data_IF_080393534228
#
_entry.id   IF_080393534228
#
_cell.length_a   1.000
_cell.length_b   1.000
_cell.length_c   1.000
_cell.angle_alpha   90.00
_cell.angle_beta   90.00
_cell.angle_gamma   90.00
#
_symmetry.space_group_name_H-M   'P 1'
#
loop_
_entity.id
_entity.type
_entity.pdbx_description
1 polymer ?
#
# COMPACT_ATOMS: atom_id res chain seq x y z
N UNK A 1 13.86 8.86 -8.45
CA UNK A 1 13.23 8.26 -8.20
C UNK A 1 12.12 7.48 -9.55
N UNK A 2 12.56 6.12 -9.23
CA UNK A 2 11.68 5.36 -10.40
C UNK A 2 11.13 4.25 -10.21
N UNK A 3 9.81 3.93 -10.36
CA UNK A 3 9.34 2.62 -9.74
C UNK A 3 8.82 1.99 -11.34
N UNK A 4 9.09 0.76 -11.30
CA UNK A 4 8.81 -0.22 -12.37
C UNK A 4 7.43 -1.47 -11.69
N UNK A 5 6.35 -0.62 -11.82
CA UNK A 5 5.02 -1.60 -11.77
C UNK A 5 3.98 -2.23 -12.53
N UNK A 6 3.26 -2.45 -12.62
CA UNK A 6 1.89 -2.78 -13.23
C UNK A 6 1.13 -1.36 -13.17
N UNK A 7 0.66 -0.79 -13.69
CA UNK A 7 -0.46 0.07 -13.73
C UNK A 7 -1.84 -0.46 -13.03
N UNK A 8 -1.74 -1.21 -12.07
CA UNK A 8 -2.55 -1.18 -10.91
C UNK A 8 -2.10 -0.96 -9.20
N UNK A 9 -2.97 -0.89 -8.37
CA UNK A 9 -3.10 -0.60 -7.28
C UNK A 9 -1.68 -1.54 -6.74
N UNK A 10 -2.44 -2.81 -6.23
CA UNK A 10 -1.17 -4.08 -6.43
C UNK A 10 -0.22 -3.98 -5.10
N UNK A 11 1.21 -4.46 -4.87
CA UNK A 11 2.17 -4.00 -3.88
C UNK A 11 2.34 -2.52 -4.61
N UNK A 12 2.41 -1.83 -5.67
CA UNK A 12 2.77 -0.78 -5.88
C UNK A 12 2.19 0.92 -5.09
N UNK A 13 1.29 0.30 -4.81
CA UNK A 13 0.20 1.39 -4.29
C UNK A 13 0.84 2.65 -3.31
N UNK A 14 1.23 1.78 -2.24
CA UNK A 14 1.25 2.22 -0.92
C UNK A 14 2.90 2.88 -1.31
N UNK A 15 3.54 2.38 -2.20
CA UNK A 15 4.80 2.95 -2.83
C UNK A 15 4.54 4.60 -3.20
N UNK A 16 3.94 4.78 -3.94
CA UNK A 16 2.88 5.57 -4.90
C UNK A 16 2.14 6.87 -4.01
N UNK A 17 1.76 6.37 -3.32
CA UNK A 17 0.94 7.14 -1.98
C UNK A 17 1.91 7.08 -0.97
N UNK A 18 2.75 7.22 -0.59
CA UNK A 18 4.23 7.62 0.23
C UNK A 18 4.97 8.50 -0.46
N UNK A 19 5.17 8.40 -1.87
CA UNK A 19 5.60 9.62 -2.87
C UNK A 19 5.45 10.83 -3.07
N UNK A 20 3.59 10.44 -3.20
CA UNK A 20 3.29 11.68 -3.34
C UNK A 20 2.73 12.53 -1.99
N UNK A 21 2.25 11.67 -1.26
CA UNK A 21 1.98 12.42 -0.02
C UNK A 21 3.05 12.97 0.64
N UNK A 22 3.97 11.94 0.79
CA UNK A 22 5.75 12.62 2.00
C UNK A 22 6.34 13.65 0.78
N UNK A 23 5.65 13.68 -0.33
CA UNK A 23 6.35 14.65 -1.21
C UNK A 23 7.70 15.10 -2.34
N UNK A 24 7.77 13.43 -2.22
CA UNK A 24 9.19 13.18 -3.11
C UNK A 24 9.31 13.75 -4.33
N UNK A 25 10.02 14.36 -5.00
CA UNK A 25 10.64 15.48 -6.09
C UNK A 25 10.81 14.09 -7.47
N UNK A 26 10.79 14.31 -8.43
CA UNK A 26 10.87 13.63 -9.27
C UNK A 26 10.47 12.25 -9.37
N UNK A 27 9.09 11.95 -8.67
CA UNK A 27 9.21 10.21 -8.75
C UNK A 27 8.47 10.10 -10.05
N UNK A 28 8.62 8.68 -10.77
CA UNK A 28 8.24 8.69 -12.35
C UNK A 28 8.02 7.42 -11.90
N UNK A 29 7.27 6.42 -12.75
CA UNK A 29 6.84 5.33 -12.94
C UNK A 29 6.75 4.31 -14.23
N UNK A 30 7.08 3.49 -14.94
CA UNK A 30 6.56 2.31 -16.01
C UNK A 30 6.35 0.95 -15.92
N UNK A 31 5.71 0.40 -17.08
CA UNK A 31 5.25 -1.12 -16.67
C UNK A 31 6.60 -1.60 -16.84
N UNK A 32 7.15 -1.22 -17.76
CA UNK A 32 8.66 -2.04 -18.35
C UNK A 32 9.80 -1.44 -17.79
N UNK A 33 11.12 -2.65 -17.71
CA UNK A 33 12.29 -1.94 -17.14
C UNK A 33 12.93 -1.03 -18.00
N UNK A 34 13.63 -0.39 -17.23
CA UNK A 34 14.50 0.81 -18.22
C UNK A 34 15.18 -0.19 -19.03
N UNK A 35 15.97 0.23 -20.29
CA UNK A 35 16.97 -0.02 -21.02
C UNK A 35 18.58 -0.67 -20.41
N UNK A 36 18.86 -1.65 -20.61
CA UNK A 36 20.29 -1.90 -19.67
C UNK A 36 20.25 -2.26 -18.24
N UNK A 37 18.68 -2.22 -18.00
CA UNK A 37 18.88 -3.00 -16.47
C UNK A 37 17.92 -3.45 -16.13
N UNK A 38 18.76 -5.13 -15.81
CA UNK A 38 17.82 -6.34 -15.25
C UNK A 38 17.37 -6.23 -13.96
N UNK A 39 15.97 -7.39 -13.92
CA UNK A 39 15.86 -7.19 -12.69
C UNK A 39 16.55 -8.20 -11.47
N UNK A 40 17.38 -9.14 -12.15
CA UNK A 40 18.49 -9.22 -11.38
C UNK A 40 19.63 -8.45 -10.65
N UNK A 41 19.87 -7.12 -11.22
CA UNK A 41 20.83 -6.38 -11.04
C UNK A 41 19.92 -5.54 -9.85
N UNK A 42 18.36 -5.58 -10.10
CA UNK A 42 17.46 -5.13 -8.78
C UNK A 42 17.20 -6.03 -7.27
N UNK A 43 18.24 -7.47 -7.74
CA UNK A 43 17.80 -8.01 -6.66
C UNK A 43 16.06 -8.79 -6.77
N UNK A 44 16.18 -8.68 -8.03
CA UNK A 44 14.63 -9.96 -7.87
C UNK A 44 14.63 -10.70 -8.59
N UNK A 45 14.55 -12.23 -8.67
CA UNK A 45 14.47 -13.27 -9.49
C UNK A 45 13.31 -13.02 -10.75
N UNK A 46 12.31 -12.14 -10.84
CA UNK A 46 11.28 -12.03 -11.60
C UNK A 46 10.13 -10.97 -11.34
N UNK A 47 10.34 -10.93 -10.12
CA UNK A 47 8.77 -9.87 -9.42
C UNK A 47 9.12 -8.30 -9.57
N UNK A 48 7.87 -8.17 -9.53
CA UNK A 48 7.85 -6.60 -9.37
C UNK A 48 7.12 -6.07 -7.72
N UNK A 49 7.16 -5.33 -7.24
CA UNK A 49 7.83 -3.68 -7.89
C UNK A 49 9.35 -3.70 -7.62
N UNK A 50 9.67 -2.62 -8.70
CA UNK A 50 11.24 -2.36 -8.36
C UNK A 50 11.76 -0.87 -8.36
N UNK A 51 12.39 -0.72 -7.66
CA UNK A 51 12.90 1.06 -7.60
C UNK A 51 14.43 1.04 -7.95
N UNK A 52 14.60 2.21 -8.88
CA UNK A 52 15.92 2.72 -9.36
C UNK A 52 15.64 4.23 -8.84
N UNK A 53 16.79 4.31 -7.95
CA UNK A 53 16.95 5.76 -7.52
C UNK A 53 18.48 6.16 -7.63
N UNK A 54 18.97 6.88 -8.61
CA UNK A 54 20.48 6.59 -8.79
C UNK A 54 21.03 5.52 -8.93
N UNK A 55 21.92 5.27 -8.06
CA UNK A 55 23.06 4.09 -8.05
C UNK A 55 22.21 2.94 -6.93
N UNK A 56 21.24 3.18 -6.13
CA UNK A 56 19.85 2.58 -5.98
C UNK A 56 19.20 1.84 -6.68
N UNK A 57 19.27 0.54 -6.55
CA UNK A 57 18.74 -0.76 -7.84
C UNK A 57 17.49 -1.70 -6.30
N UNK A 58 16.41 -1.73 -6.43
CA UNK A 58 16.04 -2.64 -5.57
C UNK A 58 14.87 -3.17 -5.66
N UNK A 59 14.47 -4.76 -5.31
CA UNK A 59 12.87 -5.08 -5.39
C UNK A 59 12.53 -5.51 -3.55
N UNK A 60 11.29 -5.93 -3.60
CA UNK A 60 10.76 -5.84 -2.67
C UNK A 60 9.69 -4.89 -2.05
N UNK A 61 8.14 -4.63 -2.41
CA UNK A 61 7.72 -3.75 -1.85
C UNK A 61 7.59 -2.98 -0.46
N UNK A 62 7.76 -3.85 0.24
CA UNK A 62 7.91 -3.40 2.02
C UNK A 62 9.30 -2.11 2.02
N UNK A 63 10.24 -3.53 1.55
CA UNK A 63 11.78 -2.76 1.42
C UNK A 63 11.66 -1.25 0.91
N UNK A 64 10.90 -1.36 -0.14
CA UNK A 64 10.62 -0.03 -1.20
C UNK A 64 10.06 1.41 -0.34
N UNK A 65 8.56 0.67 0.55
CA UNK A 65 8.01 1.73 1.30
C UNK A 65 9.12 2.13 2.08
N UNK A 66 9.67 1.40 2.55
CA UNK A 66 10.70 2.24 4.12
C UNK A 66 11.66 3.27 3.31
N UNK A 67 11.97 2.39 1.81
CA UNK A 67 13.11 3.42 1.81
C UNK A 67 12.44 5.16 1.15
N UNK A 68 11.33 5.01 0.06
CA UNK A 68 10.69 6.17 0.26
C UNK A 68 9.83 6.74 0.84
N UNK A 69 9.64 6.17 1.92
CA UNK A 69 9.61 6.84 3.11
C UNK A 69 10.44 8.10 4.31
N UNK A 70 11.46 7.22 3.94
CA UNK A 70 13.15 7.56 4.91
C UNK A 70 13.21 9.09 3.89
N UNK A 71 13.38 9.12 2.46
CA UNK A 71 13.54 10.00 1.81
C UNK A 71 12.76 10.94 1.36
N UNK A 72 11.19 11.05 1.92
CA UNK A 72 10.62 12.06 1.59
C UNK A 72 10.10 12.90 3.03
N UNK A 73 10.06 14.47 2.48
CA UNK A 73 10.77 15.30 2.69
C UNK A 73 9.52 15.36 4.43
N UNK A 74 8.22 15.28 4.24
CA UNK A 74 6.87 15.07 5.20
C UNK A 74 7.26 14.36 6.58
N UNK A 75 8.37 13.45 6.31
CA UNK A 75 8.33 12.09 7.12
C UNK A 75 9.74 12.10 7.77
N UNK A 76 10.86 13.63 7.30
CA UNK A 76 12.10 13.62 7.86
C UNK A 76 12.19 13.27 9.04
N UNK A 77 11.18 14.13 10.01
CA UNK A 77 11.49 14.20 11.36
C UNK A 77 10.16 13.48 12.24
N UNK A 78 10.07 12.31 11.59
CA UNK A 78 9.59 11.19 12.69
C UNK A 78 10.62 10.49 13.52
N UNK A 79 9.96 10.33 14.71
CA UNK A 79 11.04 9.51 15.29
C UNK A 79 11.46 7.71 15.21
N UNK A 80 12.29 6.87 16.00
CA UNK A 80 12.60 5.87 15.28
C UNK A 80 11.18 5.12 15.84
N UNK A 81 10.41 5.23 17.12
CA UNK A 81 9.43 4.65 17.19
C UNK A 81 8.22 4.72 16.19
N UNK A 82 7.97 5.54 15.50
CA UNK A 82 6.98 6.50 15.00
C UNK A 82 7.01 5.82 13.58
N UNK A 83 8.13 5.39 13.08
CA UNK A 83 8.82 4.76 12.02
C UNK A 83 8.55 3.64 12.18
N UNK A 84 8.69 2.37 13.28
CA UNK A 84 8.27 1.24 13.64
C UNK A 84 7.39 1.38 13.83
N UNK A 85 6.46 1.91 13.73
CA UNK A 85 4.90 2.28 13.89
C UNK A 85 4.77 1.72 12.30
N UNK A 86 5.29 2.81 11.67
CA UNK A 86 4.61 2.63 10.23
C UNK A 86 5.23 1.44 9.67
N UNK A 87 6.23 0.78 10.37
CA UNK A 87 6.96 -0.42 9.71
C UNK A 87 5.71 -1.51 9.65
N UNK A 88 5.44 -1.60 10.95
CA UNK A 88 4.81 -2.34 11.55
C UNK A 88 3.01 -2.54 10.61
N UNK A 89 2.60 -1.40 10.04
CA UNK A 89 1.36 -1.25 9.10
C UNK A 89 1.90 -1.47 7.56
N UNK A 90 2.95 -1.50 7.18
CA UNK A 90 3.32 -1.73 6.12
C UNK A 90 3.14 -3.06 6.52
N UNK A 91 3.64 -3.73 6.98
CA UNK A 91 4.15 -5.87 7.12
C UNK A 91 3.09 -6.32 7.03
N UNK A 92 2.13 -5.60 8.03
CA UNK A 92 0.58 -6.74 8.13
C UNK A 92 -0.26 -6.23 6.50
N UNK A 93 -0.44 -4.96 6.21
CA UNK A 93 -0.92 -4.82 4.72
C UNK A 93 -0.01 -5.89 3.89
N UNK A 94 0.86 -5.69 4.19
CA UNK A 94 1.95 -6.96 2.91
C UNK A 94 1.21 -8.61 3.17
N UNK A 95 1.72 -8.96 4.83
CA UNK A 95 1.02 -10.34 4.97
C UNK A 95 -0.14 -10.25 4.67
N UNK A 96 -0.99 -9.54 4.48
CA UNK A 96 -2.47 -9.49 4.35
C UNK A 96 -2.65 -9.82 2.71
N UNK A 97 -2.18 -8.91 2.09
CA UNK A 97 -1.89 -9.08 0.52
C UNK A 97 -1.50 -10.57 -0.22
N UNK A 98 -0.59 -10.67 0.27
CA UNK A 98 -0.03 -11.80 0.11
C UNK A 98 -0.89 -12.96 0.35
N UNK A 99 -1.75 -13.24 1.35
CA UNK A 99 -3.11 -13.71 1.40
C UNK A 99 -4.41 -13.88 0.33
N UNK A 100 -4.73 -12.62 0.35
CA UNK A 100 -5.59 -12.28 -0.23
C UNK A 100 -5.10 -12.61 -2.12
N UNK A 101 -4.24 -12.04 -2.18
CA UNK A 101 -3.79 -12.66 -3.70
C UNK A 101 -3.63 -14.13 -3.92
N UNK A 102 -3.15 -14.87 -3.00
CA UNK A 102 -3.00 -16.32 -3.29
C UNK A 102 -4.49 -16.78 -3.28
N UNK A 103 -5.29 -16.25 -2.85
CA UNK A 103 -7.14 -16.88 -2.94
C UNK A 103 -7.48 -16.00 -4.44
N UNK A 104 -7.14 -15.10 -4.82
CA UNK A 104 -7.58 -14.02 -5.91
C UNK A 104 -7.32 -14.88 -6.73
N UNK A 105 -5.92 -14.78 -7.35
CA UNK A 105 -5.53 -15.74 -8.20
C UNK A 105 -4.97 -17.20 -8.39
N UNK A 106 -5.91 -17.47 -7.29
CA UNK A 106 -5.90 -19.30 -7.13
C UNK A 106 -7.20 -19.80 -7.05
N UNK A 107 -8.26 -20.37 -6.36
CA UNK A 107 -8.99 -20.99 -6.44
C UNK A 107 -10.56 -20.05 -6.14
N UNK A 108 -9.97 -19.26 -5.60
CA UNK A 108 -11.21 -17.99 -5.54
C UNK A 108 -12.03 -18.41 -4.49
N UNK A 109 -11.69 -18.71 -3.50
CA UNK A 109 -12.35 -20.04 -2.55
C UNK A 109 -12.93 -18.77 -1.74
N UNK A 110 -14.41 -18.25 -1.58
CA UNK A 110 -15.22 -17.18 -0.88
C UNK A 110 -14.69 -17.10 0.46
N UNK A 111 -14.68 -18.66 1.28
CA UNK A 111 -14.73 -19.08 2.71
C UNK A 111 -12.81 -18.34 2.80
N UNK A 112 -12.44 -19.11 2.30
CA UNK A 112 -10.63 -19.02 2.90
C UNK A 112 -10.53 -17.25 2.91
N UNK A 113 -11.01 -16.51 1.48
CA UNK A 113 -10.87 -15.12 1.46
C UNK A 113 -11.36 -14.35 2.86
N UNK A 114 -12.32 -14.92 3.13
CA UNK A 114 -13.20 -14.19 4.68
C UNK A 114 -12.72 -14.61 5.93
N UNK A 115 -11.54 -16.10 5.69
CA UNK A 115 -10.92 -16.01 6.99
C UNK A 115 -9.53 -15.38 6.81
N UNK A 116 -9.16 -15.34 6.05
CA UNK A 116 -7.87 -13.82 5.68
C UNK A 116 -8.61 -12.34 6.06
N UNK A 117 -9.53 -12.13 5.76
CA UNK A 117 -10.16 -10.90 6.42
C UNK A 117 -10.49 -10.95 8.28
N UNK A 118 -11.31 -11.78 8.53
CA UNK A 118 -11.15 -12.01 9.88
C UNK A 118 -10.09 -12.30 11.03
N UNK A 119 -9.22 -12.80 10.20
CA UNK A 119 -7.71 -12.91 10.59
C UNK A 119 -6.89 -11.68 11.35
N UNK A 120 -6.91 -10.63 9.73
CA UNK A 120 -6.37 -9.48 10.07
C UNK A 120 -7.07 -8.12 10.56
N UNK A 121 -8.31 -7.79 9.97
CA UNK A 121 -8.73 -7.01 10.15
C UNK A 121 -9.27 -6.52 11.89
N UNK A 122 -9.69 -7.53 12.64
CA UNK A 122 -9.68 -7.64 13.85
C UNK A 122 -8.44 -6.83 14.86
N UNK A 123 -7.80 -7.54 13.71
CA UNK A 123 -6.35 -6.88 14.88
C UNK A 123 -5.89 -5.89 14.23
N UNK A 124 -6.10 -5.23 12.95
CA UNK A 124 -5.95 -4.24 12.54
C UNK A 124 -6.82 -2.57 13.36
N UNK A 125 -7.83 -3.29 12.92
CA UNK A 125 -8.79 -1.93 14.06
C UNK A 125 -8.19 -2.22 15.77
N UNK A 126 -8.18 -3.49 16.22
CA UNK A 126 -7.37 -3.53 17.87
C UNK A 126 -6.43 -2.52 18.10
N UNK A 127 -5.38 -2.12 16.97
CA UNK A 127 -3.95 -1.14 16.88
C UNK A 127 -4.56 0.42 16.43
N UNK A 128 -5.90 1.11 15.43
CA UNK A 128 -6.22 1.60 14.94
C UNK A 128 -6.04 2.68 16.06
N UNK A 129 -6.57 3.83 16.30
CA UNK A 129 -6.72 4.69 16.91
C UNK A 129 -7.97 5.14 17.35
N UNK A 130 -9.13 5.61 18.06
CA UNK A 130 -10.29 5.76 17.85
C UNK A 130 -10.75 7.13 17.16
N UNK A 131 -9.71 8.25 17.23
CA UNK A 131 -9.59 9.40 16.55
C UNK A 131 -7.71 9.68 16.00
N UNK A 132 -7.98 10.53 14.85
CA UNK A 132 -6.68 10.78 14.72
C UNK A 132 -5.96 10.17 14.09
N UNK A 133 -4.83 10.06 14.05
CA UNK A 133 -3.59 9.18 12.94
C UNK A 133 -2.73 8.07 13.94
N UNK A 134 -2.09 7.33 13.31
CA UNK A 134 -1.79 6.31 14.04
C UNK A 134 -0.54 6.61 14.72
N UNK A 135 0.07 7.43 14.57
CA UNK A 135 1.34 7.93 15.15
C UNK A 135 1.00 9.11 16.24
N UNK A 136 -0.34 9.76 16.60
CA UNK A 136 -0.45 10.36 16.90
C UNK A 136 0.13 12.34 16.80
N UNK A 137 -0.02 12.41 14.98
CA UNK A 137 0.43 13.85 14.63
C UNK A 137 -0.80 14.39 14.29
N UNK A 138 -0.72 15.72 13.75
CA UNK A 138 -1.54 16.22 13.10
C UNK A 138 -1.78 15.84 11.81
N UNK A 139 -0.77 15.07 10.96
CA UNK A 139 -0.78 14.77 9.70
C UNK A 139 -0.84 12.91 9.94
N UNK A 140 -1.29 12.93 8.12
CA UNK A 140 -1.38 10.61 8.38
C UNK A 140 0.35 10.28 8.17
N UNK A 141 0.41 9.74 8.48
CA UNK A 141 2.10 9.06 7.86
C UNK A 141 2.04 7.95 7.31
N UNK A 142 2.79 6.52 7.15
CA UNK A 142 2.84 5.50 6.29
C UNK A 142 1.98 4.74 6.70
N UNK A 143 1.67 4.68 8.00
CA UNK A 143 0.94 3.88 8.69
C UNK A 143 -0.68 3.90 8.27
N UNK A 144 -1.22 5.55 8.04
CA UNK A 144 -2.61 5.30 7.77
C UNK A 144 -2.85 5.41 6.50
N UNK A 145 -1.73 5.35 6.08
CA UNK A 145 -1.53 5.38 3.97
C UNK A 145 -1.84 4.07 4.13
N UNK A 146 -1.48 2.83 4.83
CA UNK A 146 -1.45 1.40 4.64
C UNK A 146 -2.89 1.45 4.68
N UNK A 147 -3.53 1.89 5.73
CA UNK A 147 -5.15 1.28 6.22
C UNK A 147 -5.79 2.16 4.34
N UNK A 148 -5.54 2.96 3.85
CA UNK A 148 -6.30 3.91 2.94
C UNK A 148 -6.19 2.78 1.62
N UNK A 149 -4.45 2.47 1.36
CA UNK A 149 -4.33 1.36 0.33
C UNK A 149 -5.13 -0.36 0.39
N UNK A 150 -5.36 -0.15 1.96
CA UNK A 150 -6.34 -1.15 2.00
C UNK A 150 -7.78 -1.60 1.56
N UNK A 151 -8.41 -0.24 2.59
CA UNK A 151 -9.92 0.21 1.99
C UNK A 151 -9.79 0.57 0.66
N UNK A 152 -9.03 1.29 -0.30
CA UNK A 152 -9.23 1.62 -1.32
C UNK A 152 -8.75 1.42 -2.98
N UNK A 153 -7.68 0.06 -2.41
CA UNK A 153 -6.99 -0.24 -3.45
C UNK A 153 -7.90 -1.22 -4.04
N UNK A 154 -8.04 -0.77 -5.63
CA UNK A 154 -8.74 -2.24 -5.98
C UNK A 154 -8.23 -3.55 -6.46
N UNK A 155 -6.78 -3.60 -6.90
CA UNK A 155 -6.08 -4.80 -7.05
C UNK A 155 -5.21 -4.84 -5.89
N UNK A 156 -5.10 -5.87 -5.11
CA UNK A 156 -5.89 -7.21 -4.93
C UNK A 156 -7.25 -7.02 -3.63
N UNK A 157 -7.09 -6.18 -3.29
CA UNK A 157 -8.36 -5.90 -2.01
C UNK A 157 -9.23 -5.51 -2.50
N UNK A 158 -10.14 -4.41 -3.02
CA UNK A 158 -11.34 -4.79 -3.65
C UNK A 158 -11.73 -5.64 -4.44
N UNK A 159 -10.84 -6.29 -5.39
CA UNK A 159 -11.63 -7.68 -5.66
C UNK A 159 -11.74 -8.53 -5.17
N UNK A 160 -10.94 -9.10 -4.04
CA UNK A 160 -10.92 -10.04 -3.14
C UNK A 160 -12.26 -9.50 -1.97
N UNK A 161 -12.27 -8.35 -2.10
CA UNK A 161 -13.73 -7.90 -1.34
C UNK A 161 -15.00 -8.41 -2.24
N UNK A 162 -15.00 -8.02 -3.29
CA UNK A 162 -16.23 -8.28 -4.23
C UNK A 162 -16.43 -9.97 -4.03
N UNK A 163 -15.20 -10.70 -4.41
CA UNK A 163 -15.11 -12.67 -4.40
C UNK A 163 -15.23 -13.02 -2.99
N UNK A 164 -15.14 -12.07 -2.16
CA UNK A 164 -15.26 -12.78 -0.75
C UNK A 164 -16.48 -11.93 -0.24
N UNK A 165 -17.08 -11.60 -0.83
CA UNK A 165 -18.77 -10.73 -0.67
C UNK A 165 -18.11 -9.94 1.01
N UNK A 166 -17.15 -9.05 1.18
CA UNK A 166 -16.93 -8.81 2.54
C UNK A 166 -17.03 -7.25 2.40
N UNK A 167 -18.41 -7.10 3.26
CA UNK A 167 -18.95 -5.34 3.36
C UNK A 167 -17.67 -5.30 4.38
N UNK A 168 -16.58 -3.88 3.75
CA UNK A 168 -15.82 -3.26 5.06
C UNK A 168 -16.56 -2.29 6.53
N UNK A 169 -17.73 -1.90 5.43
CA UNK A 169 -18.25 -0.62 6.38
C UNK A 169 -19.42 -1.59 7.54
N UNK A 170 -20.14 -2.81 7.22
CA UNK A 170 -20.63 -3.33 8.01
C UNK A 170 -19.37 -4.09 9.09
N UNK A 171 -18.35 -4.87 8.09
CA UNK A 171 -18.01 -5.80 9.25
C UNK A 171 -16.70 -4.98 9.97
N UNK A 172 -15.79 -4.19 9.48
CA UNK A 172 -14.83 -3.57 10.06
C UNK A 172 -14.81 -1.93 10.32
N UNK A 173 -15.91 -1.22 10.97
CA UNK A 173 -15.88 0.04 11.10
C UNK A 173 -15.29 1.50 11.01
N UNK A 174 -14.83 0.67 12.12
CA UNK A 174 -13.08 1.58 13.18
C UNK A 174 -11.85 1.22 11.73
N UNK A 175 -11.95 0.44 10.94
CA UNK A 175 -11.35 0.62 9.61
C UNK A 175 -11.18 1.73 8.39
N UNK A 176 -12.64 1.09 7.94
CA UNK A 176 -13.42 2.51 7.74
C UNK A 176 -12.99 3.61 7.61
N UNK A 177 -13.45 4.01 9.01
CA UNK A 177 -13.81 5.66 9.52
C UNK A 177 -12.52 6.01 9.57
N UNK A 178 -11.15 5.19 9.84
CA UNK A 178 -9.39 5.65 9.93
C UNK A 178 -9.91 5.64 8.68
N UNK A 179 -9.82 4.96 7.13
CA UNK A 179 -9.56 5.26 5.94
C UNK A 179 -10.01 6.81 5.97
N UNK A 180 -11.14 7.07 5.68
CA UNK A 180 -12.23 7.90 5.63
C UNK A 180 -11.52 9.42 6.16
N UNK A 181 -11.02 9.35 7.36
CA UNK A 181 -10.25 10.57 8.46
C UNK A 181 -8.97 10.59 7.39
N UNK A 182 -8.15 9.72 6.75
CA UNK A 182 -7.15 10.24 6.60
C UNK A 182 -7.03 10.15 5.11
N UNK A 183 -8.11 10.14 4.14
CA UNK A 183 -8.37 10.32 2.81
C UNK A 183 -9.25 12.09 2.73
N UNK A 184 -9.56 12.52 3.83
CA UNK A 184 -9.88 13.95 4.07
C UNK A 184 -9.00 14.72 4.42
N UNK A 185 -7.79 14.30 4.17
CA UNK A 185 -6.17 14.85 3.85
C UNK A 185 -5.90 15.21 3.19
N UNK A 186 -6.22 16.93 2.87
CA UNK A 186 -5.75 17.64 1.23
C UNK A 186 -4.80 17.08 0.22
N UNK A 187 -3.27 16.55 0.62
CA UNK A 187 -2.80 16.12 -0.09
C UNK A 187 -2.76 14.56 -0.89
N UNK A 188 -3.65 13.65 0.29
CA UNK A 188 -3.92 12.28 0.39
C UNK A 188 -4.78 12.04 -0.54
N UNK A 189 -6.30 13.33 -0.33
CA UNK A 189 -7.67 13.64 -1.39
C UNK A 189 -6.87 13.53 -2.75
N UNK A 190 -5.83 14.83 -2.99
CA UNK A 190 -5.50 14.80 -4.10
C UNK A 190 -4.23 13.98 -4.60
N UNK A 191 -3.93 13.63 -4.37
CA UNK A 191 -2.93 11.73 -4.35
C UNK A 191 -3.88 10.71 -5.18
N UNK A 192 -4.65 10.67 -4.83
CA UNK A 192 -5.95 9.49 -4.60
C UNK A 192 -6.32 10.02 -6.05
N UNK A 193 -7.07 11.50 -6.17
CA UNK A 193 -7.74 11.69 -7.19
C UNK A 193 -6.57 12.24 -8.52
N UNK A 194 -5.42 12.13 -8.42
CA UNK A 194 -4.46 11.43 -9.59
C UNK A 194 -4.26 10.42 -9.66
N UNK A 195 -4.37 9.45 -9.22
CA UNK A 195 -4.03 7.95 -8.75
C UNK A 195 -4.73 7.32 -10.28
N UNK A 196 -4.48 6.83 -11.57
CA UNK A 196 -4.59 5.89 -11.94
C UNK A 196 -4.39 4.80 -12.19
N UNK A 197 -3.54 4.40 -11.05
CA UNK A 197 -3.66 2.52 -10.60
C UNK A 197 -4.37 2.33 -9.37
N UNK A 198 -5.17 3.23 -8.98
CA UNK A 198 -5.58 2.41 -7.69
C UNK A 198 -7.00 2.09 -7.79
N UNK A 199 -7.60 2.46 -8.80
CA UNK A 199 -8.93 1.52 -9.12
C UNK A 199 -8.75 1.33 -10.43
N UNK A 200 -7.72 0.73 -11.09
CA UNK A 200 -7.67 0.27 -12.41
C UNK A 200 -7.44 -1.68 -11.85
N UNK A 201 -7.89 -2.20 -12.64
CA UNK A 201 -8.51 -3.61 -12.66
C UNK A 201 -7.00 -4.43 -13.67
N UNK A 202 -6.76 -6.08 -13.59
CA UNK A 202 -5.92 -6.72 -14.36
C UNK A 202 -7.16 -7.23 -15.36
N UNK A 203 -6.45 -7.38 -16.80
CA UNK A 203 -7.55 -7.56 -17.48
C UNK A 203 -8.58 -8.64 -17.58
N UNK A 204 -9.78 -8.97 -17.49
CA UNK A 204 -10.10 -10.50 -16.87
C UNK A 204 -10.86 -10.77 -15.34
N UNK A 205 -10.27 -9.56 -14.67
CA UNK A 205 -10.70 -9.74 -13.11
C UNK A 205 -11.55 -8.49 -12.71
#
# INVERSE_FOLDING_TARGET
MHLVYFPIAGRGELIRLIAKVGGVQGFSESAEMPEGITKAECGSPSSTPILIDGDLKMNESTAIEFYVASVAPKYANLTPKQRAKDAQFCSIKESCLGLFAKHLFGDKDKDAIQAVANKYFPIIEGILPDSGFVNGLDYPTVADLAIVNICEGYMPFGATFKCGEIDLVKLYPKLVAHSERTKAVADVAKALSESTSLKAALPGM
#
